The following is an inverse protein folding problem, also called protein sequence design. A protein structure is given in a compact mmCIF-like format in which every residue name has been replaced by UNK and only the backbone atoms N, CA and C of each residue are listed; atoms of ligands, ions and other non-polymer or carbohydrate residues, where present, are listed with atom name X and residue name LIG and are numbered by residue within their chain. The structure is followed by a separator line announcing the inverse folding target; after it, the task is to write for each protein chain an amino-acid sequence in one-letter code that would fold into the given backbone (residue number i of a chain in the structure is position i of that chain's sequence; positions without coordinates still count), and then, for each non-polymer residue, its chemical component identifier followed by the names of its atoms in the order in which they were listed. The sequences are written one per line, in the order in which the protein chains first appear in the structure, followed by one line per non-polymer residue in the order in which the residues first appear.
data_IF_491522244941
#
_entry.id   IF_491522244941
#
_cell.length_a   1.000
_cell.length_b   1.000
_cell.length_c   1.000
_cell.angle_alpha   90.00
_cell.angle_beta   90.00
_cell.angle_gamma   90.00
#
_symmetry.space_group_name_H-M   'P 1'
#
loop_
_entity.id
_entity.type
_entity.pdbx_description
1 polymer ?
#
# COMPACT_ATOMS: atom_id res chain seq x y z
N UNK A 1 -3.13 4.28 2.49
CA UNK A 1 -3.37 2.71 2.74
C UNK A 1 -4.12 2.30 1.65
N UNK A 2 -3.66 1.33 0.42
CA UNK A 2 -4.64 0.78 -0.52
C UNK A 2 -4.81 -0.53 -0.20
N UNK A 3 -5.89 -0.85 0.04
CA UNK A 3 -6.57 -2.06 0.06
C UNK A 3 -6.37 -2.28 1.66
N UNK A 4 -7.96 -3.20 2.08
CA UNK A 4 -8.26 -3.52 3.64
C UNK A 4 -7.10 -4.10 4.31
N UNK A 5 -6.28 -5.27 3.88
CA UNK A 5 -5.03 -5.67 4.20
C UNK A 5 -4.16 -4.84 4.94
N UNK A 6 -3.36 -3.35 3.82
CA UNK A 6 -2.88 -2.57 4.43
C UNK A 6 -3.26 -1.50 5.57
N UNK A 7 -4.16 -1.20 5.30
CA UNK A 7 -5.71 -0.27 6.45
C UNK A 7 -5.00 -1.61 7.90
N UNK A 8 -5.65 -2.62 7.81
CA UNK A 8 -5.59 -3.25 8.88
C UNK A 8 -4.47 -3.30 10.21
N UNK A 9 -3.45 -3.63 8.75
CA UNK A 9 -1.56 -3.43 9.10
C UNK A 9 -1.29 -2.19 9.78
N UNK A 10 -1.66 -0.74 9.32
CA UNK A 10 -1.09 0.38 9.04
C UNK A 10 -2.02 1.10 10.37
N UNK A 11 -3.26 0.59 10.91
CA UNK A 11 -4.11 1.69 11.70
C UNK A 11 -4.26 0.34 13.10
N UNK A 12 -4.01 -1.01 12.87
CA UNK A 12 -4.62 -1.99 14.61
C UNK A 12 -3.49 -2.78 13.66
N UNK A 13 -2.08 -2.66 13.48
CA UNK A 13 -0.86 -3.61 13.18
C UNK A 13 -1.81 -5.66 13.18
N UNK A 14 -2.79 -5.33 12.30
CA UNK A 14 -3.62 -6.90 12.26
C UNK A 14 -4.04 -7.38 11.21
N UNK A 15 -4.20 -8.86 10.71
CA UNK A 15 -4.40 -9.59 9.19
C UNK A 15 -5.87 -8.73 9.49
N UNK A 16 -6.21 -8.42 8.48
CA UNK A 16 -7.97 -8.41 7.94
C UNK A 16 -8.97 -9.25 8.66
N UNK A 17 -8.44 -10.92 9.12
CA UNK A 17 -9.35 -11.24 9.60
C UNK A 17 -9.40 -11.57 11.55
N UNK A 18 -8.47 -10.66 12.17
CA UNK A 18 -7.86 -10.36 13.65
C UNK A 18 -8.78 -9.54 13.67
N UNK A 19 -9.24 -8.86 12.77
CA UNK A 19 -9.99 -7.31 13.05
C UNK A 19 -11.43 -7.31 13.76
N UNK A 20 -11.08 -6.94 15.60
CA UNK A 20 -12.42 -6.74 16.36
C UNK A 20 -13.77 -5.89 14.84
N UNK A 21 -14.83 -6.44 15.40
CA UNK A 21 -15.92 -5.66 14.85
C UNK A 21 -16.08 -4.05 14.62
N UNK A 22 -15.59 -3.54 16.05
CA UNK A 22 -15.25 -2.16 16.05
C UNK A 22 -14.21 -1.38 15.29
N UNK A 23 -12.92 -2.27 15.12
CA UNK A 23 -11.49 -2.13 14.54
C UNK A 23 -12.39 -1.99 13.03
N UNK A 24 -13.14 -2.81 12.37
CA UNK A 24 -13.72 -3.34 11.12
C UNK A 24 -14.43 -1.94 10.60
N UNK A 25 -15.33 -1.50 11.30
CA UNK A 25 -16.38 -0.59 11.39
C UNK A 25 -15.69 0.95 11.16
N UNK A 26 -14.37 1.48 11.88
CA UNK A 26 -13.51 1.94 12.01
C UNK A 26 -13.21 2.68 10.19
N UNK A 27 -12.72 1.48 9.50
CA UNK A 27 -12.03 1.34 8.47
C UNK A 27 -12.95 1.11 7.67
N UNK A 28 -13.94 0.82 7.66
CA UNK A 28 -15.63 1.07 6.80
C UNK A 28 -15.59 1.89 6.95
N UNK A 29 -15.81 3.12 7.80
CA UNK A 29 -16.38 4.22 8.07
C UNK A 29 -14.95 5.55 7.70
N UNK A 30 -14.29 5.02 7.70
CA UNK A 30 -13.10 6.03 6.55
C UNK A 30 -13.42 5.98 5.66
N UNK A 31 -13.87 4.39 4.51
CA UNK A 31 -13.80 4.74 3.41
C UNK A 31 -14.70 5.85 2.84
N UNK A 32 -15.45 6.26 3.54
CA UNK A 32 -16.45 7.71 2.90
C UNK A 32 -15.38 8.62 2.74
N UNK A 33 -14.44 9.57 3.40
CA UNK A 33 -13.76 10.49 3.11
C UNK A 33 -12.55 9.62 4.33
N UNK A 34 -11.03 9.40 3.39
CA UNK A 34 -9.97 8.48 4.30
C UNK A 34 -9.10 10.32 4.42
N UNK A 35 -9.64 11.12 3.90
CA UNK A 35 -8.85 12.89 5.16
C UNK A 35 -9.67 12.94 6.07
N UNK A 36 -10.66 12.64 5.86
CA UNK A 36 -11.76 13.40 7.03
C UNK A 36 -12.21 12.74 8.04
N UNK A 37 -12.22 11.33 8.15
CA UNK A 37 -12.25 9.96 9.21
C UNK A 37 -10.57 9.50 9.21
N UNK A 38 -9.57 9.94 9.10
CA UNK A 38 -7.96 9.50 9.56
C UNK A 38 -8.36 8.96 10.81
N UNK A 39 -8.38 8.17 11.61
CA UNK A 39 -8.47 7.96 13.15
C UNK A 39 -6.83 8.52 13.28
N UNK A 40 -6.05 8.49 13.34
CA UNK A 40 -4.66 8.94 13.43
C UNK A 40 -4.67 10.17 13.93
N UNK A 41 -5.40 11.11 13.08
CA UNK A 41 -5.51 12.90 12.72
C UNK A 41 -6.45 13.52 13.38
N UNK A 42 -7.90 12.24 13.62
CA UNK A 42 -9.09 13.14 14.17
C UNK A 42 -9.71 12.07 14.24
N UNK A 43 -9.24 11.55 15.81
CA UNK A 43 -9.76 10.05 16.43
C UNK A 43 -11.22 10.40 16.98
N UNK A 44 -11.92 11.29 17.63
CA UNK A 44 -13.29 11.56 17.56
C UNK A 44 -14.08 11.36 16.60
N UNK A 45 -13.69 12.04 15.67
CA UNK A 45 -14.44 12.09 14.40
C UNK A 45 -14.79 10.82 13.64
N UNK A 46 -13.26 10.33 13.70
CA UNK A 46 -13.29 8.87 13.18
C UNK A 46 -14.26 7.80 13.88
N UNK A 47 -13.98 7.83 15.20
CA UNK A 47 -15.13 7.17 15.97
C UNK A 47 -16.26 7.52 15.97
N UNK A 48 -16.87 8.64 15.98
CA UNK A 48 -18.55 9.18 15.42
C UNK A 48 -18.45 8.28 14.51
N UNK A 49 -17.81 8.67 13.21
CA UNK A 49 -18.05 7.72 11.60
C UNK A 49 -18.04 6.31 12.18
N UNK A 50 -17.49 5.75 12.89
CA UNK A 50 -17.33 4.50 13.30
C UNK A 50 -18.87 4.00 13.80
N UNK A 51 -19.28 4.47 14.81
CA UNK A 51 -20.69 4.52 14.60
C UNK A 51 -21.55 4.43 14.63
N UNK A 52 -21.73 5.47 13.80
CA UNK A 52 -22.63 5.27 12.33
C UNK A 52 -22.35 4.11 11.54
N UNK A 53 -21.20 3.51 11.40
CA UNK A 53 -21.35 2.12 10.63
C UNK A 53 -21.70 1.05 12.07
N UNK A 54 -21.62 0.71 13.18
CA UNK A 54 -22.13 0.34 13.74
C UNK A 54 -23.91 0.35 13.92
N UNK A 55 -24.54 1.37 13.85
CA UNK A 55 -25.81 1.48 13.46
C UNK A 55 -26.04 1.24 12.52
N UNK A 56 -25.70 1.13 11.24
CA UNK A 56 -26.35 0.76 9.97
C UNK A 56 -25.92 -1.03 10.15
N UNK A 57 -24.70 -1.65 10.55
CA UNK A 57 -24.76 -3.05 10.78
C UNK A 57 -26.25 -3.52 11.60
N UNK A 58 -26.19 -2.54 12.54
CA UNK A 58 -27.85 -3.17 14.30
C UNK A 58 -29.09 -2.75 13.28
N UNK A 59 -29.16 -2.14 12.27
CA UNK A 59 -30.15 -1.75 11.45
C UNK A 59 -30.52 -2.92 10.19
N UNK A 60 -29.30 -3.54 9.63
CA UNK A 60 -29.21 -4.54 8.72
C UNK A 60 -29.43 -5.79 9.45
N UNK A 61 -29.62 -5.60 10.98
CA UNK A 61 -29.46 -7.25 12.17
C UNK A 61 -28.26 -7.65 11.85
N UNK A 62 -27.14 -7.31 11.45
CA UNK A 62 -25.56 -7.58 11.90
C UNK A 62 -25.52 -7.80 13.26
N UNK A 63 -26.13 -7.07 14.46
CA UNK A 63 -26.12 -7.15 15.40
C UNK A 63 -27.22 -6.51 16.23
N UNK A 64 -27.15 -6.98 17.92
CA UNK A 64 -27.89 -6.32 18.59
C UNK A 64 -28.11 -5.03 19.16
N UNK A 65 -29.09 -4.68 19.56
CA UNK A 65 -29.11 -3.50 20.48
C UNK A 65 -28.15 -3.13 21.37
N UNK A 66 -27.91 -4.09 22.23
CA UNK A 66 -27.37 -4.95 23.37
C UNK A 66 -25.53 -4.24 22.82
N UNK A 67 -25.43 -5.14 22.11
CA UNK A 67 -24.37 -5.16 21.04
C UNK A 67 -23.84 -4.25 20.37
N UNK A 68 -24.03 -3.36 20.04
CA UNK A 68 -24.29 -2.23 19.11
C UNK A 68 -23.93 -0.86 20.44
N UNK A 69 -24.59 -0.72 21.43
CA UNK A 69 -24.28 0.47 22.44
C UNK A 69 -22.89 0.21 23.29
N UNK A 70 -22.76 -1.62 23.21
CA UNK A 70 -21.44 -1.55 23.95
C UNK A 70 -20.67 -1.38 22.78
N UNK A 71 -19.91 -1.69 22.09
CA UNK A 71 -19.47 -1.58 20.81
C UNK A 71 -18.79 -0.08 20.23
N UNK A 72 -20.54 0.92 20.36
CA UNK A 72 -20.18 1.95 20.62
C UNK A 72 -19.60 3.13 21.41
N UNK A 73 -19.57 2.44 22.49
CA UNK A 73 -19.07 2.63 24.19
C UNK A 73 -17.74 2.69 24.07
N UNK A 74 -17.23 1.75 23.30
CA UNK A 74 -15.35 1.29 23.15
C UNK A 74 -14.71 2.67 22.74
N UNK A 75 -13.62 3.22 23.47
CA UNK A 75 -12.81 4.18 23.10
C UNK A 75 -12.16 3.76 21.72
N UNK A 76 -11.37 4.40 20.90
CA UNK A 76 -11.27 4.19 19.32
C UNK A 76 -9.25 4.17 20.04
N UNK A 77 -8.81 2.41 19.77
CA UNK A 77 -7.45 2.72 20.01
C UNK A 77 -6.97 2.14 18.94
N UNK A 78 -5.86 2.88 18.70
CA UNK A 78 -4.91 2.60 17.90
C UNK A 78 -3.30 1.87 17.98
N UNK A 79 -3.23 0.95 17.18
CA UNK A 79 -1.87 0.43 17.37
C UNK A 79 -1.20 0.75 15.85
N UNK A 80 -1.17 1.74 15.60
CA UNK A 80 -0.56 2.32 14.64
C UNK A 80 1.08 2.05 14.28
N UNK A 81 1.13 1.15 13.02
CA UNK A 81 2.80 1.12 12.09
C UNK A 81 2.49 2.05 11.12
N UNK A 82 3.64 2.48 11.01
CA UNK A 82 3.78 3.20 9.33
C UNK A 82 3.83 1.81 8.40
N UNK A 83 2.98 1.44 7.69
CA UNK A 83 3.99 0.05 6.67
C UNK A 83 4.48 1.22 5.85
N UNK A 84 5.89 0.71 5.78
CA UNK A 84 6.81 1.81 4.37
C UNK A 84 6.81 0.78 4.00
N UNK A 85 6.91 1.02 2.26
CA UNK A 85 7.09 -0.49 1.06
C UNK A 85 8.68 -0.57 1.41
N UNK A 86 9.79 0.17 2.06
CA UNK A 86 11.38 -0.23 2.33
C UNK A 86 11.16 -1.37 3.63
N UNK A 87 9.80 -1.86 4.39
CA UNK A 87 10.24 -3.11 5.58
C UNK A 87 9.24 -4.34 4.78
N UNK A 88 10.11 -5.02 5.18
CA UNK A 88 10.15 -6.91 4.54
C UNK A 88 11.34 -7.25 4.06
N UNK A 89 11.32 -8.39 3.12
CA UNK A 89 12.24 -8.90 2.84
C UNK A 89 12.79 -8.55 1.63
N UNK A 90 13.86 -8.57 1.17
CA UNK A 90 14.31 -8.33 -0.30
C UNK A 90 14.29 -6.71 -0.32
N UNK A 91 14.48 -5.59 0.29
CA UNK A 91 14.06 -4.60 0.80
C UNK A 91 15.06 -3.99 -0.46
N UNK A 92 16.20 -3.82 -0.92
CA UNK A 92 17.22 -3.63 -1.84
C UNK A 92 17.09 -3.98 -3.33
N UNK A 93 16.54 -5.38 -3.02
CA UNK A 93 16.16 -5.85 -4.71
C UNK A 93 14.91 -5.28 -4.89
N UNK A 94 13.88 -5.25 -4.27
CA UNK A 94 12.55 -4.55 -4.46
C UNK A 94 12.84 -2.75 -4.77
N UNK A 95 13.78 -2.23 -4.47
CA UNK A 95 14.31 -0.66 -4.44
C UNK A 95 14.84 -0.89 -6.11
N UNK A 96 15.36 -1.69 -6.09
CA UNK A 96 16.58 -1.84 -7.66
C UNK A 96 15.46 -1.99 -8.66
N UNK A 97 14.52 -3.14 -8.57
CA UNK A 97 13.63 -3.52 -9.47
C UNK A 97 12.54 -2.79 -9.47
N UNK A 98 12.18 -1.50 -8.65
CA UNK A 98 11.15 -0.70 -8.84
C UNK A 98 12.05 0.50 -9.82
N UNK A 99 13.31 1.06 -9.58
CA UNK A 99 14.10 1.93 -10.07
C UNK A 99 14.13 1.17 -11.63
N UNK A 100 14.43 0.06 -11.93
CA UNK A 100 14.71 -0.30 -13.23
C UNK A 100 13.64 -0.58 -14.27
N UNK A 101 12.07 -1.22 -13.34
CA UNK A 101 10.55 -0.96 -13.64
C UNK A 101 10.47 0.45 -14.29
N UNK A 102 10.47 1.38 -13.33
CA UNK A 102 9.70 2.75 -13.46
C UNK A 102 10.90 3.86 -14.71
N UNK A 103 11.94 3.10 -14.95
CA UNK A 103 12.90 3.86 -15.50
C UNK A 103 11.99 4.43 -16.63
N UNK A 104 12.59 5.94 -17.04
CA UNK A 104 12.19 6.71 -17.94
C UNK A 104 13.13 6.13 -19.55
N UNK A 105 12.25 6.76 -20.56
CA UNK A 105 13.13 6.70 -21.92
C UNK A 105 14.53 7.83 -21.69
N UNK A 106 15.64 7.59 -21.93
CA UNK A 106 16.88 8.50 -21.17
C UNK A 106 17.16 9.40 -22.29
N UNK A 107 16.91 10.90 -21.96
CA UNK A 107 17.14 11.93 -23.01
C UNK A 107 18.35 12.45 -22.45
N UNK A 108 19.61 12.85 -23.69
CA UNK A 108 20.77 13.44 -23.16
C UNK A 108 20.45 14.75 -22.66
N UNK A 109 19.52 15.52 -22.93
CA UNK A 109 19.36 16.80 -21.95
C UNK A 109 19.13 16.86 -21.00
N UNK A 110 18.83 15.48 -20.06
CA UNK A 110 18.78 15.31 -18.95
C UNK A 110 19.74 15.01 -18.19
N UNK A 111 20.77 14.87 -18.84
CA UNK A 111 22.02 14.35 -17.98
C UNK A 111 23.05 15.51 -18.09
N UNK A 112 23.89 15.92 -17.26
CA UNK A 112 25.24 16.62 -16.84
C UNK A 112 25.87 16.25 -17.74
N UNK A 113 27.22 17.00 -17.80
CA UNK A 113 28.48 16.61 -18.73
C UNK A 113 29.18 15.45 -17.78
N UNK A 114 28.91 15.91 -16.64
CA UNK A 114 29.51 14.48 -16.10
C UNK A 114 29.09 13.33 -16.23
N UNK A 115 27.47 13.48 -16.18
CA UNK A 115 27.13 12.08 -16.17
C UNK A 115 26.86 11.87 -17.34
N UNK A 116 27.38 11.99 -18.80
CA UNK A 116 27.35 11.24 -19.83
C UNK A 116 27.56 9.58 -19.88
N UNK A 117 28.60 9.05 -18.94
CA UNK A 117 28.77 7.63 -19.10
C UNK A 117 27.64 6.95 -18.57
N UNK A 118 26.97 7.43 -17.50
CA UNK A 118 25.42 7.03 -17.00
C UNK A 118 24.58 6.94 -18.20
N UNK A 119 24.25 8.29 -18.90
CA UNK A 119 23.57 8.33 -20.16
C UNK A 119 23.52 7.48 -21.12
N UNK A 120 24.56 6.69 -21.36
CA UNK A 120 24.80 5.76 -22.25
C UNK A 120 25.14 4.45 -21.85
N UNK A 121 24.90 3.98 -20.04
CA UNK A 121 24.46 3.12 -19.60
C UNK A 121 22.99 2.72 -19.71
N UNK A 122 22.11 3.82 -19.25
CA UNK A 122 20.98 3.81 -19.63
C UNK A 122 20.46 3.55 -20.53
N UNK A 123 20.97 4.07 -21.48
CA UNK A 123 20.40 4.10 -22.91
C UNK A 123 20.53 2.93 -23.50
N UNK A 124 21.75 2.26 -23.02
CA UNK A 124 22.27 0.96 -23.26
C UNK A 124 21.05 -0.09 -22.95
N UNK A 125 20.94 0.32 -21.44
CA UNK A 125 19.64 -0.84 -20.69
C UNK A 125 18.69 -0.46 -21.26
N UNK A 126 18.43 0.51 -21.84
CA UNK A 126 16.61 1.02 -22.38
C UNK A 126 16.75 0.32 -23.93
N UNK A 127 17.63 -0.07 -24.60
CA UNK A 127 17.51 -0.79 -25.54
C UNK A 127 17.23 -2.29 -25.43
N UNK A 128 18.52 -2.78 -24.20
CA UNK A 128 18.89 -4.26 -24.34
C UNK A 128 18.49 -4.99 -23.16
N UNK A 129 17.67 -3.98 -22.41
CA UNK A 129 17.21 -4.64 -20.83
C UNK A 129 15.65 -5.13 -21.04
N UNK A 130 14.97 -5.92 -21.17
CA UNK A 130 13.62 -5.53 -21.01
C UNK A 130 12.95 -5.16 -19.96
N UNK A 131 13.64 -5.30 -19.01
CA UNK A 131 12.80 -4.69 -17.43
C UNK A 131 12.95 -3.42 -17.30
N UNK A 132 14.32 -2.69 -17.84
CA UNK A 132 13.87 -1.42 -18.05
C UNK A 132 13.06 -0.60 -18.78
N UNK A 133 12.50 0.15 -17.84
CA UNK A 133 11.76 1.19 -17.88
C UNK A 133 9.84 0.33 -18.67
N UNK A 134 9.99 -0.88 -18.10
CA UNK A 134 8.81 -2.15 -18.48
C UNK A 134 7.90 -1.54 -18.23
N UNK A 135 7.42 -0.76 -17.15
CA UNK A 135 6.22 0.31 -16.79
C UNK A 135 5.89 1.44 -18.14
N UNK A 136 6.99 1.64 -18.42
CA UNK A 136 7.16 2.95 -19.41
C UNK A 136 6.27 2.27 -20.91
N UNK A 137 7.08 1.11 -21.62
CA UNK A 137 7.36 0.16 -22.59
C UNK A 137 6.07 -0.20 -22.83
N UNK A 138 5.60 -1.11 -21.61
CA UNK A 138 3.93 -1.78 -21.75
C UNK A 138 2.67 -0.68 -21.42
N UNK A 139 1.95 -1.12 -22.25
CA UNK A 139 0.51 -0.68 -21.97
C UNK A 139 -0.43 -1.42 -21.74
N UNK A 140 -1.17 -0.83 -20.85
CA UNK A 140 -2.28 -1.44 -20.76
C UNK A 140 -3.47 -1.44 -22.06
N UNK A 141 -4.61 -2.07 -21.42
CA UNK A 141 -5.92 -2.44 -22.77
C UNK A 141 -6.50 -1.31 -22.94
N UNK A 142 -6.78 -0.23 -21.80
CA UNK A 142 -6.89 1.10 -22.04
C UNK A 142 -6.07 1.88 -22.56
N UNK A 143 -4.78 1.42 -22.88
CA UNK A 143 -3.82 2.75 -23.72
C UNK A 143 -2.73 3.19 -22.31
N UNK A 144 -3.38 2.71 -20.83
CA UNK A 144 -2.59 4.00 -19.97
C UNK A 144 -1.29 2.99 -19.67
N UNK A 145 -0.35 3.55 -18.73
CA UNK A 145 1.12 2.72 -18.96
C UNK A 145 0.92 2.27 -17.42
N UNK A 146 1.42 1.06 -16.98
CA UNK A 146 1.37 0.28 -15.89
C UNK A 146 2.06 0.95 -14.78
N UNK A 147 1.19 0.91 -13.46
CA UNK A 147 1.55 1.27 -12.40
C UNK A 147 2.11 0.29 -11.29
N UNK A 148 3.58 0.57 -11.33
CA UNK A 148 4.10 -0.73 -10.12
C UNK A 148 3.40 -0.95 -8.68
N UNK A 149 2.86 0.43 -8.04
CA UNK A 149 1.96 0.11 -7.12
C UNK A 149 0.74 0.01 -6.54
N UNK A 150 -0.17 -0.09 -8.18
CA UNK A 150 -1.51 -0.32 -8.18
C UNK A 150 -1.87 -1.02 -9.20
N UNK A 151 -1.52 -1.39 -9.84
CA UNK A 151 -1.97 -2.30 -10.99
C UNK A 151 -1.93 -4.23 -10.46
N UNK A 152 -1.12 -4.13 -9.12
CA UNK A 152 -1.15 -5.12 -8.86
C UNK A 152 -0.29 -6.57 -9.28
N UNK A 153 0.56 -5.67 -10.11
CA UNK A 153 1.30 -6.55 -10.82
C UNK A 153 2.50 -8.11 -9.95
N UNK A 154 2.46 -8.70 -10.54
CA UNK A 154 2.87 -10.16 -9.91
C UNK A 154 4.36 -10.56 -10.91
N UNK A 155 5.12 -10.39 -9.68
CA UNK A 155 6.55 -10.15 -10.27
C UNK A 155 7.20 -11.53 -9.64
N UNK A 156 7.46 -12.52 -10.57
CA UNK A 156 8.37 -14.14 -10.25
C UNK A 156 9.66 -13.59 -9.95
N UNK A 157 10.51 -13.71 -8.64
CA UNK A 157 12.11 -13.98 -9.03
C UNK A 157 12.64 -15.72 -8.13
N UNK A 158 13.48 -15.68 -8.25
CA UNK A 158 14.65 -17.09 -8.18
C UNK A 158 14.81 -16.62 -6.89
N UNK A 159 14.54 -15.81 -5.90
CA UNK A 159 14.93 -15.45 -4.48
C UNK A 159 14.35 -16.28 -3.74
N UNK A 160 14.93 -17.85 -3.16
CA UNK A 160 14.60 -18.31 -2.07
C UNK A 160 13.91 -16.86 -0.71
N UNK A 161 12.77 -17.06 -0.32
CA UNK A 161 12.79 -15.93 0.68
C UNK A 161 12.65 -16.77 2.38
N UNK A 162 13.99 -17.86 2.57
CA UNK A 162 14.01 -18.20 3.66
C UNK A 162 15.35 -17.96 3.62
N UNK A 163 16.18 -18.53 2.52
CA UNK A 163 17.80 -17.86 2.59
C UNK A 163 17.63 -16.47 2.64
N UNK A 164 16.76 -15.76 2.10
CA UNK A 164 17.07 -14.21 2.02
C UNK A 164 16.19 -13.52 3.66
N UNK A 165 15.89 -14.30 4.48
CA UNK A 165 15.30 -14.03 5.75
C UNK A 165 17.07 -14.46 6.41
N UNK A 166 17.61 -15.63 6.22
CA UNK A 166 18.74 -15.28 7.37
C UNK A 166 19.65 -14.20 6.94
N UNK A 167 19.90 -14.06 5.44
CA UNK A 167 20.80 -12.82 4.91
C UNK A 167 20.71 -11.44 5.34
N UNK A 168 19.19 -11.49 6.19
CA UNK A 168 18.92 -10.32 6.85
C UNK A 168 19.21 -10.26 8.29
N UNK A 169 19.06 -11.30 8.84
CA UNK A 169 19.19 -11.14 10.32
C UNK A 169 20.58 -10.86 10.74
#
# INVERSE_FOLDING_TARGET
AVGIKTAANTYFSKEPKDLSVEEAATLVGMCKNPSLYNPKRFNERSRGRRNVVLDQMRKAGYLTDAEADSLKALPLVLKYRRVDHKEGLATYFREYLRGVMTAKEPKKSEYRGWQMQKYYEDSLAWKTNPLFGWCAKNKKKDGTNYNIYTDGLKIYTTIDSRMQKYAEE
#
